data_IF_120822100562
#
_entry.id   IF_120822100562
#
_cell.length_a   1.000
_cell.length_b   1.000
_cell.length_c   1.000
_cell.angle_alpha   90.00
_cell.angle_beta   90.00
_cell.angle_gamma   90.00
#
_symmetry.space_group_name_H-M   'P 1'
#
loop_
_entity.id
_entity.type
_entity.pdbx_description
1 polymer ?
2 non-polymer ?
3 water ?
#
# COMPACT_ATOMS: atom_id res chain seq x y z
N UNK A 1 -7.80 -5.10 -12.83
CA UNK A 1 -7.03 -5.21 -11.64
C UNK A 1 -6.46 -6.55 -11.28
N UNK A 2 -5.14 -6.52 -11.42
CA UNK A 2 -4.38 -7.63 -10.95
C UNK A 2 -4.28 -7.61 -9.42
N UNK A 3 -4.37 -8.77 -8.82
CA UNK A 3 -4.29 -8.96 -7.40
C UNK A 3 -3.39 -10.16 -7.24
N UNK A 4 -2.28 -9.96 -6.54
CA UNK A 4 -1.24 -10.97 -6.39
C UNK A 4 -1.61 -11.96 -5.32
N UNK A 5 -1.21 -13.21 -5.48
CA UNK A 5 -1.61 -14.26 -4.55
C UNK A 5 -1.03 -14.26 -3.14
N UNK A 6 0.17 -13.74 -2.89
CA UNK A 6 0.70 -13.91 -1.54
C UNK A 6 0.72 -12.66 -0.68
N UNK A 7 -0.12 -11.67 -0.97
CA UNK A 7 -0.09 -10.43 -0.24
C UNK A 7 -1.31 -10.43 0.63
N UNK A 8 -1.34 -9.51 1.55
CA UNK A 8 -2.48 -9.31 2.40
C UNK A 8 -2.85 -7.88 2.05
N UNK A 9 -4.13 -7.54 2.25
CA UNK A 9 -4.69 -6.35 1.68
C UNK A 9 -5.52 -5.67 2.71
N UNK A 10 -5.62 -4.37 2.73
CA UNK A 10 -6.50 -3.74 3.69
C UNK A 10 -7.68 -3.21 2.86
N UNK A 11 -8.89 -2.94 3.36
CA UNK A 11 -10.01 -2.36 2.62
C UNK A 11 -9.66 -1.06 1.92
N UNK A 12 -8.73 -0.29 2.47
CA UNK A 12 -8.41 0.99 1.90
C UNK A 12 -7.43 0.88 0.75
N UNK A 13 -7.14 -0.33 0.23
CA UNK A 13 -6.36 -0.59 -0.97
C UNK A 13 -4.86 -0.46 -0.90
N UNK A 14 -4.33 -1.00 0.20
CA UNK A 14 -2.89 -1.10 0.44
C UNK A 14 -2.59 -2.55 0.66
N UNK A 15 -1.44 -3.02 0.18
CA UNK A 15 -1.02 -4.38 0.33
C UNK A 15 0.18 -4.49 1.25
N UNK A 16 0.42 -5.66 1.85
CA UNK A 16 1.64 -5.90 2.62
C UNK A 16 2.18 -7.16 2.03
N UNK A 17 3.48 -7.20 1.79
CA UNK A 17 4.19 -8.42 1.45
C UNK A 17 5.01 -8.69 2.73
N UNK A 18 4.91 -9.84 3.37
CA UNK A 18 5.66 -10.10 4.58
C UNK A 18 6.81 -11.06 4.32
N UNK A 19 8.05 -10.68 4.62
CA UNK A 19 9.20 -11.54 4.45
C UNK A 19 10.13 -11.53 5.66
N UNK A 20 9.60 -12.19 6.69
CA UNK A 20 10.32 -12.44 7.93
C UNK A 20 10.29 -11.25 8.86
N UNK A 21 11.49 -10.74 9.05
CA UNK A 21 11.73 -9.54 9.81
C UNK A 21 11.21 -8.29 9.07
N UNK A 22 10.86 -8.35 7.79
CA UNK A 22 10.50 -7.16 7.02
C UNK A 22 9.12 -7.27 6.38
N UNK A 23 8.36 -6.20 6.29
CA UNK A 23 7.09 -6.19 5.60
C UNK A 23 7.21 -5.05 4.61
N UNK A 24 6.94 -5.22 3.31
CA UNK A 24 6.95 -4.12 2.35
C UNK A 24 5.52 -3.67 2.10
N UNK A 25 5.24 -2.39 1.89
CA UNK A 25 3.89 -1.88 1.77
C UNK A 25 3.80 -1.00 0.55
N UNK A 26 2.67 -1.06 -0.16
CA UNK A 26 2.35 -0.25 -1.33
C UNK A 26 0.82 -0.21 -1.50
N UNK A 27 0.27 0.48 -2.50
CA UNK A 27 -1.17 0.46 -2.81
C UNK A 27 -1.44 -0.49 -4.00
N UNK A 28 -2.62 -1.02 -4.14
CA UNK A 28 -2.84 -2.03 -5.14
C UNK A 28 -3.07 -1.50 -6.56
N UNK A 29 -3.17 -2.39 -7.54
CA UNK A 29 -3.48 -2.04 -8.92
C UNK A 29 -4.83 -1.33 -9.04
N UNK A 30 -5.74 -1.76 -8.20
CA UNK A 30 -7.07 -1.18 -8.12
C UNK A 30 -6.93 0.26 -7.71
N UNK A 31 -6.18 0.51 -6.63
CA UNK A 31 -6.00 1.83 -6.09
C UNK A 31 -5.38 2.74 -7.12
N UNK A 32 -4.29 2.38 -7.82
CA UNK A 32 -3.64 3.29 -8.77
C UNK A 32 -4.57 3.60 -9.96
N UNK A 33 -5.28 2.59 -10.46
CA UNK A 33 -6.28 2.73 -11.51
C UNK A 33 -7.35 3.76 -11.26
N UNK A 34 -7.90 3.71 -10.06
CA UNK A 34 -8.88 4.68 -9.63
C UNK A 34 -8.28 6.03 -9.28
N UNK A 35 -6.96 6.15 -9.12
CA UNK A 35 -6.31 7.41 -8.75
C UNK A 35 -5.97 8.17 -10.01
N UNK A 36 -5.59 7.46 -11.06
CA UNK A 36 -5.23 8.12 -12.27
C UNK A 36 -3.74 8.29 -12.21
N UNK A 37 -3.20 9.29 -12.91
CA UNK A 37 -1.77 9.50 -12.96
C UNK A 37 -1.28 10.07 -11.63
N UNK A 38 -0.32 9.40 -11.02
CA UNK A 38 0.19 9.81 -9.72
C UNK A 38 1.33 10.72 -10.04
N UNK A 39 1.12 11.88 -9.45
CA UNK A 39 2.13 12.90 -9.65
C UNK A 39 3.00 13.12 -8.40
N UNK A 40 2.61 12.77 -7.17
CA UNK A 40 3.46 13.02 -6.01
C UNK A 40 3.18 12.00 -4.94
N UNK A 41 4.18 11.62 -4.15
CA UNK A 41 3.98 10.72 -3.01
C UNK A 41 4.58 11.36 -1.72
N UNK A 42 3.87 11.44 -0.61
CA UNK A 42 4.44 11.88 0.66
C UNK A 42 4.70 10.56 1.40
N UNK A 43 5.96 10.30 1.72
CA UNK A 43 6.42 9.09 2.39
C UNK A 43 6.99 9.50 3.72
N UNK A 44 7.00 8.66 4.77
CA UNK A 44 7.55 9.02 6.06
C UNK A 44 9.08 9.06 6.05
N UNK A 45 9.65 9.44 7.17
CA UNK A 45 11.09 9.46 7.32
C UNK A 45 11.44 8.08 7.83
N UNK A 46 12.56 7.50 7.51
CA UNK A 46 13.06 6.29 8.17
C UNK A 46 13.28 6.47 9.69
N UNK A 47 13.12 5.37 10.44
CA UNK A 47 13.11 5.37 11.89
C UNK A 47 11.74 5.70 12.45
N UNK A 48 10.79 6.30 11.75
CA UNK A 48 9.47 6.63 12.28
C UNK A 48 8.67 5.36 12.51
N UNK A 49 7.75 5.37 13.47
CA UNK A 49 6.83 4.25 13.66
C UNK A 49 5.53 4.45 12.88
N UNK A 50 4.92 3.43 12.29
CA UNK A 50 3.61 3.54 11.63
C UNK A 50 2.68 2.62 12.41
N UNK A 51 1.40 2.89 12.54
CA UNK A 51 0.48 2.08 13.30
C UNK A 51 -0.61 1.63 12.36
N UNK A 52 -1.01 0.39 12.54
CA UNK A 52 -2.07 -0.28 11.82
C UNK A 52 -3.34 0.58 11.73
N UNK A 53 -3.74 0.85 10.49
CA UNK A 53 -4.96 1.61 10.20
C UNK A 53 -4.78 3.12 10.30
N UNK A 54 -3.54 3.64 10.32
CA UNK A 54 -3.32 5.07 10.44
C UNK A 54 -2.50 5.53 9.24
N UNK A 55 -2.79 6.69 8.68
CA UNK A 55 -2.10 7.20 7.50
C UNK A 55 -0.62 7.35 7.77
N UNK A 56 0.25 6.98 6.84
CA UNK A 56 1.67 7.12 7.06
C UNK A 56 2.26 8.00 5.99
N UNK A 57 1.50 8.20 4.91
CA UNK A 57 1.90 9.03 3.79
C UNK A 57 0.65 9.40 2.98
N UNK A 58 0.78 10.05 1.83
CA UNK A 58 -0.34 10.41 0.97
C UNK A 58 0.14 10.20 -0.45
N UNK A 59 -0.76 10.00 -1.41
CA UNK A 59 -0.40 9.85 -2.81
C UNK A 59 -1.30 10.87 -3.52
N UNK A 60 -0.68 11.73 -4.32
CA UNK A 60 -1.35 12.81 -5.03
C UNK A 60 -1.43 12.45 -6.50
N UNK A 61 -2.63 12.32 -7.08
CA UNK A 61 -2.78 12.07 -8.51
C UNK A 61 -3.24 13.35 -9.21
N UNK A 62 -3.41 13.29 -10.55
CA UNK A 62 -3.98 14.42 -11.30
C UNK A 62 -5.37 14.78 -10.77
N UNK A 63 -6.09 13.81 -10.18
CA UNK A 63 -7.42 14.07 -9.69
C UNK A 63 -7.66 13.96 -8.20
N UNK A 64 -6.80 13.33 -7.38
CA UNK A 64 -7.14 13.18 -5.96
C UNK A 64 -5.89 13.24 -5.14
N UNK A 65 -6.01 13.37 -3.83
CA UNK A 65 -4.89 13.22 -2.92
C UNK A 65 -5.43 12.25 -1.89
N UNK A 66 -4.95 11.01 -1.77
CA UNK A 66 -5.47 10.14 -0.71
C UNK A 66 -4.36 9.76 0.26
N UNK A 67 -4.83 9.44 1.45
CA UNK A 67 -3.99 8.95 2.53
C UNK A 67 -3.65 7.52 2.21
N UNK A 68 -2.46 7.08 2.56
CA UNK A 68 -2.15 5.69 2.42
C UNK A 68 -1.97 5.30 3.86
N UNK A 69 -2.77 4.36 4.35
CA UNK A 69 -2.65 3.88 5.72
C UNK A 69 -1.82 2.61 5.81
N UNK A 70 -1.21 2.46 6.98
CA UNK A 70 -0.33 1.34 7.21
C UNK A 70 -1.24 0.15 7.43
N UNK A 71 -1.04 -0.94 6.71
CA UNK A 71 -1.79 -2.15 6.96
C UNK A 71 -1.43 -2.82 8.27
N UNK A 72 -0.17 -2.73 8.75
CA UNK A 72 0.28 -3.27 10.05
C UNK A 72 1.19 -2.22 10.70
N UNK A 73 1.51 -2.44 11.98
CA UNK A 73 2.30 -1.53 12.79
C UNK A 73 3.74 -1.93 12.75
N UNK A 74 4.60 -0.93 12.88
CA UNK A 74 6.01 -1.18 12.89
C UNK A 74 6.82 0.05 12.62
N UNK A 75 8.07 -0.21 12.35
CA UNK A 75 9.00 0.86 12.17
C UNK A 75 9.52 0.89 10.76
N UNK A 76 9.40 2.08 10.21
CA UNK A 76 9.86 2.36 8.87
C UNK A 76 11.36 2.19 8.90
N UNK A 77 11.89 1.13 8.33
CA UNK A 77 13.33 0.94 8.16
C UNK A 77 13.83 1.45 6.81
N UNK A 78 12.95 1.71 5.84
CA UNK A 78 13.38 2.05 4.50
C UNK A 78 12.20 2.62 3.73
N UNK A 79 12.44 3.48 2.74
CA UNK A 79 11.42 4.25 2.02
C UNK A 79 11.92 4.16 0.60
N UNK A 80 10.97 4.10 -0.29
CA UNK A 80 11.30 4.00 -1.70
C UNK A 80 11.60 5.39 -2.19
N UNK A 81 12.88 5.70 -2.17
CA UNK A 81 13.28 7.01 -2.62
C UNK A 81 13.15 7.12 -4.14
N UNK A 82 12.94 6.00 -4.84
CA UNK A 82 12.69 5.99 -6.28
C UNK A 82 11.41 6.76 -6.61
N UNK A 83 10.46 6.84 -5.68
CA UNK A 83 9.23 7.52 -5.97
C UNK A 83 9.33 9.03 -6.04
N UNK A 84 10.51 9.58 -5.73
CA UNK A 84 10.69 11.03 -5.78
C UNK A 84 10.93 11.42 -7.23
N UNK A 85 11.82 10.70 -7.91
CA UNK A 85 12.07 10.88 -9.33
C UNK A 85 10.92 10.36 -10.19
N UNK A 86 10.47 9.10 -10.09
CA UNK A 86 9.36 8.63 -10.90
C UNK A 86 8.15 8.21 -10.04
N UNK A 87 7.30 9.09 -9.51
CA UNK A 87 6.07 8.79 -8.76
C UNK A 87 5.14 7.77 -9.41
N UNK A 88 5.18 7.84 -10.75
CA UNK A 88 4.42 7.02 -11.67
C UNK A 88 4.67 5.54 -11.55
N UNK A 89 5.75 5.17 -10.85
CA UNK A 89 6.04 3.76 -10.61
C UNK A 89 4.87 3.12 -9.88
N UNK A 90 4.08 3.91 -9.20
CA UNK A 90 2.93 3.40 -8.50
C UNK A 90 1.92 2.94 -9.53
N UNK A 91 1.79 3.64 -10.66
CA UNK A 91 0.87 3.28 -11.74
C UNK A 91 1.42 2.11 -12.53
N UNK A 92 2.68 2.22 -12.94
CA UNK A 92 3.29 1.17 -13.74
C UNK A 92 3.62 -0.13 -13.03
N UNK A 93 3.94 -0.15 -11.73
CA UNK A 93 4.19 -1.41 -11.06
C UNK A 93 3.83 -1.26 -9.62
N UNK A 94 2.53 -1.25 -9.27
CA UNK A 94 2.05 -1.07 -7.91
C UNK A 94 2.58 -2.11 -6.90
N UNK A 95 3.00 -3.28 -7.37
CA UNK A 95 3.39 -4.37 -6.47
C UNK A 95 4.88 -4.64 -6.53
N UNK A 96 5.66 -3.97 -7.38
CA UNK A 96 7.07 -4.31 -7.42
C UNK A 96 7.79 -3.00 -7.28
N UNK A 97 8.13 -2.28 -8.34
CA UNK A 97 8.82 -1.02 -8.16
C UNK A 97 8.07 0.10 -7.50
N UNK A 98 6.79 0.02 -7.22
CA UNK A 98 6.07 1.15 -6.70
C UNK A 98 5.83 0.95 -5.24
N UNK A 99 6.61 0.09 -4.58
CA UNK A 99 6.45 -0.14 -3.16
C UNK A 99 6.77 1.17 -2.47
N UNK A 100 6.14 1.43 -1.33
CA UNK A 100 6.33 2.70 -0.65
C UNK A 100 7.26 2.69 0.56
N UNK A 101 7.04 1.79 1.53
CA UNK A 101 7.86 1.70 2.72
C UNK A 101 8.13 0.24 3.04
N UNK A 102 9.26 -0.03 3.66
CA UNK A 102 9.62 -1.34 4.16
C UNK A 102 9.62 -1.15 5.67
N UNK A 103 8.86 -1.90 6.47
CA UNK A 103 8.87 -1.75 7.90
C UNK A 103 9.39 -3.01 8.58
N UNK A 104 9.68 -2.89 9.88
CA UNK A 104 10.00 -4.02 10.74
C UNK A 104 8.68 -4.05 11.50
N UNK A 105 7.79 -5.02 11.29
CA UNK A 105 6.49 -5.07 11.94
C UNK A 105 6.62 -5.33 13.43
N UNK A 106 5.86 -4.61 14.26
CA UNK A 106 6.00 -4.76 15.69
C UNK A 106 4.99 -5.70 16.33
N UNK A 107 3.90 -5.96 15.57
CA UNK A 107 2.81 -6.80 16.04
C UNK A 107 2.39 -7.72 14.89
N UNK A 108 3.03 -8.88 14.81
CA UNK A 108 2.80 -9.86 13.74
C UNK A 108 1.37 -10.41 13.52
N UNK A 109 0.64 -10.65 14.62
CA UNK A 109 -0.71 -11.18 14.52
C UNK A 109 -1.60 -10.27 13.72
N UNK A 110 -1.19 -9.03 13.46
CA UNK A 110 -1.96 -8.08 12.69
C UNK A 110 -2.25 -8.51 11.28
N UNK A 111 -1.28 -9.24 10.74
CA UNK A 111 -1.47 -9.82 9.44
C UNK A 111 -2.73 -10.68 9.33
N UNK A 112 -3.17 -11.31 10.42
CA UNK A 112 -4.28 -12.23 10.31
C UNK A 112 -5.59 -11.50 10.18
N UNK A 113 -5.69 -10.23 10.54
CA UNK A 113 -6.93 -9.53 10.30
C UNK A 113 -6.97 -8.91 8.90
N UNK A 114 -6.06 -9.16 7.96
CA UNK A 114 -6.15 -8.46 6.69
C UNK A 114 -6.81 -9.34 5.67
N UNK A 115 -7.22 -8.74 4.57
CA UNK A 115 -7.91 -9.49 3.57
C UNK A 115 -6.92 -10.31 2.75
N UNK A 116 -7.21 -11.60 2.50
CA UNK A 116 -6.39 -12.39 1.60
C UNK A 116 -6.82 -12.03 0.18
N UNK A 117 -6.23 -12.66 -0.82
CA UNK A 117 -6.49 -12.27 -2.19
C UNK A 117 -7.93 -12.52 -2.60
N UNK A 118 -8.57 -13.71 -2.49
CA UNK A 118 -9.98 -13.81 -2.90
C UNK A 118 -10.90 -12.88 -2.13
N UNK A 119 -10.69 -12.61 -0.86
CA UNK A 119 -11.57 -11.69 -0.14
C UNK A 119 -11.44 -10.28 -0.63
N UNK A 120 -10.28 -9.93 -1.17
CA UNK A 120 -10.06 -8.55 -1.60
C UNK A 120 -10.58 -8.43 -3.02
N UNK A 121 -10.30 -9.34 -3.94
CA UNK A 121 -10.89 -9.34 -5.26
C UNK A 121 -12.43 -9.22 -5.19
N UNK A 122 -13.03 -10.01 -4.28
CA UNK A 122 -14.47 -10.00 -4.09
C UNK A 122 -14.85 -8.62 -3.60
N UNK A 123 -14.12 -8.02 -2.69
CA UNK A 123 -14.52 -6.73 -2.20
C UNK A 123 -14.36 -5.70 -3.26
N UNK A 124 -13.36 -5.82 -4.11
CA UNK A 124 -13.19 -4.88 -5.18
C UNK A 124 -14.34 -5.08 -6.19
N UNK A 125 -14.84 -6.31 -6.41
CA UNK A 125 -15.98 -6.57 -7.29
C UNK A 125 -17.19 -5.86 -6.75
N UNK A 126 -17.41 -6.01 -5.46
CA UNK A 126 -18.53 -5.36 -4.81
C UNK A 126 -18.41 -3.86 -4.88
N UNK A 127 -17.21 -3.30 -4.84
CA UNK A 127 -17.07 -1.86 -5.00
C UNK A 127 -17.30 -1.38 -6.41
N UNK A 128 -16.78 -2.12 -7.40
CA UNK A 128 -16.94 -1.79 -8.81
C UNK A 128 -18.42 -1.88 -9.17
N UNK A 129 -19.08 -2.87 -8.62
CA UNK A 129 -20.50 -3.05 -8.79
C UNK A 129 -21.29 -2.07 -7.94
N UNK A 130 -20.72 -1.19 -7.12
CA UNK A 130 -21.56 -0.33 -6.30
C UNK A 130 -21.75 1.01 -6.97
N UNK A 131 -21.60 0.99 -8.29
CA UNK A 131 -21.89 2.15 -9.10
C UNK A 131 -22.36 1.60 -10.46
X LIG B 1 -10.71 9.74 -7.82
X LIG B 1 -11.47 10.64 -7.42
X LIG B 1 -10.32 8.53 -6.97
X LIG B 1 -9.80 8.79 -5.55
X LIG B 1 -8.72 7.77 -5.25
X LIG B 1 -9.32 6.50 -4.70
X LIG B 1 -8.34 5.34 -4.53
X LIG B 1 -7.28 5.67 -3.49
X LIG B 1 -6.22 4.59 -3.18
X LIG B 1 -4.79 5.13 -2.17
X LIG B 1 -4.85 3.88 -0.85
X LIG B 1 -5.43 4.38 0.38
X LIG B 1 -9.22 3.86 -4.00
X LIG B 1 -11.05 3.54 -4.83
X LIG B 1 -12.24 4.26 -3.70
X LIG B 1 -12.06 3.78 -2.27
X LIG B 1 -12.12 2.36 -2.14
#
# INVERSE_FOLDING_TARGET
>A
SNVLDGLKYAPSHEWVKHEGSVATIGITDHAQDHLGEVVFVELPEPGVSVTKGKGFGAVESVKATSDVNSPISGEVIEVNTGLTGKPGLINSSPYEDGWMIKIKPTSPDELESLLGAKEYTKFCEEEDAAH
>B hetero
1 OSS C1 O1 C2 C3 C4 C5 C6 C7 C8 S9 C10 N11 S12 S13 C14 C15 O16
#
